data_IF_185204824501
#
_entry.id   IF_185204824501
#
_cell.length_a   1.000
_cell.length_b   1.000
_cell.length_c   1.000
_cell.angle_alpha   90.00
_cell.angle_beta   90.00
_cell.angle_gamma   90.00
#
_symmetry.space_group_name_H-M   'P 1'
#
loop_
_entity.id
_entity.type
_entity.pdbx_description
1 polymer ?
#
# COMPACT_ATOMS: atom_id res chain seq x y z
N UNK A 1 20.39 3.40 5.16
CA UNK A 1 18.99 4.25 4.73
C UNK A 1 18.45 4.32 6.14
N UNK A 2 17.62 5.69 5.54
CA UNK A 2 16.46 6.29 6.43
C UNK A 2 15.54 6.67 5.88
N UNK A 3 14.17 6.63 5.84
CA UNK A 3 12.96 7.13 5.49
C UNK A 3 13.15 9.11 5.73
N UNK A 4 12.57 9.63 4.41
CA UNK A 4 12.79 11.02 4.79
C UNK A 4 11.34 11.59 4.61
N UNK A 5 10.89 11.15 3.35
CA UNK A 5 9.58 11.80 2.94
C UNK A 5 8.88 10.92 2.62
N UNK A 6 7.32 11.38 2.13
CA UNK A 6 6.40 10.52 1.82
C UNK A 6 5.60 11.70 0.91
N UNK A 7 5.18 11.11 -0.22
CA UNK A 7 4.45 11.71 -1.28
C UNK A 7 3.36 11.09 -1.44
N UNK A 8 2.24 11.45 -1.14
CA UNK A 8 1.07 10.87 -1.93
C UNK A 8 -0.14 12.13 -3.00
N UNK A 9 -0.23 11.26 -3.92
CA UNK A 9 -0.73 11.42 -4.75
C UNK A 9 -2.36 10.96 -5.15
N UNK A 10 -3.51 11.82 -4.91
CA UNK A 10 -4.91 11.43 -5.31
C UNK A 10 -4.55 11.06 -6.71
N UNK A 11 -5.68 10.34 -7.28
CA UNK A 11 -5.73 9.69 -8.86
C UNK A 11 -7.06 9.42 -8.77
N UNK A 12 -7.85 9.96 -10.12
CA UNK A 12 -8.70 9.25 -10.17
C UNK A 12 -8.88 8.89 -11.54
N UNK A 13 -9.44 7.75 -12.00
CA UNK A 13 -9.59 6.94 -13.55
C UNK A 13 -10.50 6.32 -13.79
N UNK A 14 -11.00 6.88 -15.13
CA UNK A 14 -12.32 5.64 -15.45
C UNK A 14 -12.11 3.99 -15.94
N UNK A 15 -12.79 3.56 -15.52
CA UNK A 15 -12.37 1.72 -16.32
C UNK A 15 -13.30 1.64 -17.47
N UNK A 16 -12.79 0.78 -18.05
CA UNK A 16 -13.51 0.29 -19.64
C UNK A 16 -14.78 -0.49 -19.23
N UNK A 17 -15.33 -0.74 -18.71
CA UNK A 17 -16.65 -0.87 -18.11
C UNK A 17 -17.01 -0.52 -16.76
N UNK A 18 -18.55 -0.87 -16.67
CA UNK A 18 -19.43 -0.57 -15.36
C UNK A 18 -18.62 -1.79 -14.32
N UNK A 19 -18.09 -1.55 -13.20
CA UNK A 19 -17.42 -2.43 -12.13
C UNK A 19 -18.33 -2.58 -11.09
N UNK A 20 -19.22 -4.13 -10.36
CA UNK A 20 -19.67 -3.85 -9.35
C UNK A 20 -20.18 -5.26 -8.73
N UNK A 21 -20.28 -5.46 -7.76
CA UNK A 21 -21.15 -6.70 -7.49
C UNK A 21 -22.03 -6.84 -6.21
N UNK A 22 -21.72 -7.98 -5.64
CA UNK A 22 -23.52 -8.20 -4.99
C UNK A 22 -23.50 -6.84 -3.59
N UNK A 23 -22.34 -5.91 -3.24
CA UNK A 23 -22.59 -5.12 -2.42
C UNK A 23 -22.39 -3.72 -2.98
N UNK A 24 -22.62 -3.68 -4.14
CA UNK A 24 -22.54 -2.69 -5.20
C UNK A 24 -23.07 -3.18 -6.72
N UNK A 25 -24.56 -3.60 -6.95
CA UNK A 25 -24.59 -3.93 -7.99
C UNK A 25 -24.90 -2.71 -9.05
N UNK A 26 -24.75 -2.23 -8.71
CA UNK A 26 -25.15 -0.82 -9.81
C UNK A 26 -23.85 -0.74 -10.51
N UNK A 27 -22.83 -0.87 -9.71
CA UNK A 27 -21.73 -0.95 -9.97
C UNK A 27 -20.96 1.03 -9.90
N UNK A 28 -19.97 0.88 -10.49
CA UNK A 28 -19.62 2.09 -10.94
C UNK A 28 -18.41 2.19 -12.51
N UNK A 29 -18.02 3.37 -12.96
CA UNK A 29 -17.38 3.40 -13.34
C UNK A 29 -15.60 4.39 -13.23
N UNK A 30 -16.42 5.38 -12.81
CA UNK A 30 -14.86 6.27 -12.13
C UNK A 30 -14.24 5.55 -10.48
N UNK A 31 -13.17 5.44 -10.76
CA UNK A 31 -12.41 4.99 -9.44
C UNK A 31 -11.56 6.04 -9.02
N UNK A 32 -11.26 6.24 -7.48
CA UNK A 32 -10.63 6.97 -6.99
C UNK A 32 -9.17 5.77 -6.21
N UNK A 33 -7.92 6.76 -6.50
CA UNK A 33 -6.92 5.63 -5.41
C UNK A 33 -5.92 7.00 -4.94
N UNK A 34 -5.13 6.20 -4.25
CA UNK A 34 -3.96 7.08 -3.61
C UNK A 34 -2.71 6.42 -4.35
N UNK A 35 -1.68 6.91 -5.07
CA UNK A 35 -0.55 6.51 -5.36
C UNK A 35 0.33 6.98 -3.77
N UNK A 36 1.49 6.37 -3.50
CA UNK A 36 2.09 7.01 -2.46
C UNK A 36 3.58 6.06 -2.65
N UNK A 37 4.38 7.38 -2.03
CA UNK A 37 5.77 7.29 -2.49
C UNK A 37 6.60 7.45 -1.28
N UNK A 38 7.18 6.73 -0.72
CA UNK A 38 7.90 6.88 0.34
C UNK A 38 9.49 6.80 0.27
N UNK A 39 10.27 8.00 0.58
CA UNK A 39 12.02 7.94 0.15
C UNK A 39 12.54 8.23 1.11
N UNK A 40 13.89 7.44 0.70
CA UNK A 40 14.90 7.45 1.53
C UNK A 40 15.82 8.87 1.34
N UNK A 41 16.80 8.89 2.16
CA UNK A 41 18.30 9.41 2.29
C UNK A 41 19.54 9.57 1.16
N UNK A 42 19.14 7.89 0.75
CA UNK A 42 20.04 7.23 -0.16
C UNK A 42 19.39 7.60 -1.57
N UNK A 43 18.42 8.61 -1.87
CA UNK A 43 17.76 8.31 -3.27
C UNK A 43 17.12 7.29 -3.31
N UNK A 44 16.79 6.03 -3.19
CA UNK A 44 15.79 5.33 -3.74
C UNK A 44 14.43 5.55 -2.93
N UNK A 45 13.10 4.84 -3.64
CA UNK A 45 11.96 5.41 -4.02
C UNK A 45 10.94 3.89 -3.58
N UNK A 46 10.11 4.06 -2.79
CA UNK A 46 8.83 3.07 -2.53
C UNK A 46 8.12 3.09 -2.70
N UNK A 47 7.03 2.32 -3.41
CA UNK A 47 5.59 2.58 -4.07
C UNK A 47 4.70 1.36 -3.54
N UNK A 48 3.48 2.23 -3.54
CA UNK A 48 2.39 1.35 -2.79
C UNK A 48 0.73 2.20 -3.44
N UNK A 49 -0.04 1.63 -2.83
CA UNK A 49 -1.34 2.03 -3.15
C UNK A 49 -2.72 1.95 -2.33
N UNK A 50 -3.48 2.58 -2.00
CA UNK A 50 -4.77 2.75 -1.25
C UNK A 50 -5.68 2.52 -1.75
N UNK A 51 -6.85 2.79 -1.56
CA UNK A 51 -7.81 3.59 -1.68
C UNK A 51 -7.96 4.88 -1.08
N UNK A 52 -8.12 5.86 -1.75
CA UNK A 52 -8.29 7.72 -2.18
C UNK A 52 -8.35 7.89 -0.69
N UNK A 53 -9.56 7.89 0.37
CA UNK A 53 -9.96 7.93 1.83
C UNK A 53 -8.47 7.59 2.46
N UNK A 54 -7.79 6.56 2.52
CA UNK A 54 -7.16 6.19 3.70
C UNK A 54 -5.74 7.55 3.44
N UNK A 55 -5.82 8.77 2.85
CA UNK A 55 -4.57 9.55 2.86
C UNK A 55 -4.25 9.97 4.03
N UNK A 56 -4.91 11.24 4.85
CA UNK A 56 -4.57 11.80 6.52
C UNK A 56 -4.23 10.14 7.04
N UNK A 57 -4.91 9.08 7.30
CA UNK A 57 -4.44 8.46 7.89
C UNK A 57 -2.73 8.24 7.69
N UNK A 58 -2.30 7.47 6.22
CA UNK A 58 -0.97 7.34 5.34
C UNK A 58 -0.13 8.11 5.87
N UNK A 59 -0.59 9.25 5.68
CA UNK A 59 0.33 10.66 6.29
C UNK A 59 0.45 10.83 7.53
N UNK A 60 -0.55 10.73 8.86
CA UNK A 60 -0.72 10.97 9.67
C UNK A 60 0.79 9.83 10.36
N UNK A 61 0.41 8.45 10.41
CA UNK A 61 0.94 6.82 10.60
C UNK A 61 2.27 7.20 9.88
N UNK A 62 2.66 7.61 8.40
CA UNK A 62 4.22 7.64 8.17
C UNK A 62 5.02 8.72 9.44
N UNK A 63 4.15 10.21 9.95
CA UNK A 63 5.09 11.01 10.57
C UNK A 63 5.30 10.82 12.15
N UNK A 64 4.21 9.71 12.95
CA UNK A 64 4.26 8.90 13.62
C UNK A 64 5.19 7.89 13.57
N UNK A 65 5.19 6.85 13.26
CA UNK A 65 5.62 5.38 13.03
C UNK A 65 7.03 5.33 12.12
N UNK A 66 7.19 5.75 11.02
CA UNK A 66 8.08 5.98 9.89
C UNK A 66 9.22 6.54 9.47
N UNK A 67 8.67 8.06 9.74
CA UNK A 67 9.51 8.81 9.43
C UNK A 67 11.17 8.69 10.32
N UNK A 68 12.09 8.76 9.44
CA UNK A 68 13.43 8.68 10.24
C UNK A 68 14.20 6.89 10.91
N UNK A 69 12.81 5.88 10.31
CA UNK A 69 13.79 4.54 10.63
C UNK A 69 14.14 3.92 9.41
N UNK A 70 14.96 2.90 9.82
CA UNK A 70 15.80 2.32 8.71
C UNK A 70 14.81 1.22 7.61
N UNK A 71 13.98 1.30 6.81
CA UNK A 71 13.39 0.08 6.35
C UNK A 71 14.35 -0.87 6.02
N UNK A 72 15.49 -1.17 6.30
CA UNK A 72 15.62 -2.33 6.32
C UNK A 72 14.69 -3.76 7.62
N UNK A 73 14.49 -3.05 8.89
CA UNK A 73 13.42 -3.64 9.61
C UNK A 73 11.99 -3.56 9.40
N UNK A 74 11.50 -3.49 8.06
CA UNK A 74 9.91 -3.22 8.54
C UNK A 74 9.36 -3.99 8.90
N UNK A 75 9.40 -5.30 9.49
CA UNK A 75 8.59 -6.00 10.27
C UNK A 75 8.33 -4.73 11.67
N UNK A 76 9.39 -4.58 12.15
CA UNK A 76 9.96 -4.08 13.03
C UNK A 76 8.75 -2.32 13.44
N UNK A 77 8.85 -1.92 12.50
CA UNK A 77 8.15 -0.79 11.76
C UNK A 77 6.61 -1.18 11.82
N UNK A 78 6.12 -1.68 10.92
CA UNK A 78 4.88 -2.15 10.75
C UNK A 78 4.49 -2.78 12.13
N UNK A 79 5.04 -3.78 12.94
CA UNK A 79 5.04 -3.79 14.47
C UNK A 79 4.35 -2.12 15.60
N UNK A 80 5.71 -1.21 15.32
CA UNK A 80 4.92 0.00 15.95
C UNK A 80 3.81 0.91 15.11
N UNK A 81 3.82 0.41 13.50
CA UNK A 81 2.40 1.08 13.52
C UNK A 81 0.60 0.45 13.82
N UNK A 82 1.26 -1.01 14.44
CA UNK A 82 0.08 -1.79 14.84
C UNK A 82 -0.21 -1.04 16.42
N UNK A 83 1.44 -1.13 16.86
CA UNK A 83 1.01 -0.24 18.47
C UNK A 83 0.76 0.68 18.78
N UNK A 84 0.83 1.77 17.88
CA UNK A 84 0.20 3.33 17.70
C UNK A 84 -1.29 3.12 17.77
N UNK A 85 -1.93 1.84 16.85
CA UNK A 85 -3.20 1.97 15.84
C UNK A 85 -4.18 1.00 17.07
N UNK A 86 -3.28 0.73 18.42
CA UNK A 86 -4.12 -0.10 19.36
C UNK A 86 -5.60 -0.18 19.49
N UNK A 87 -5.59 2.08 19.95
CA UNK A 87 -6.53 2.10 20.60
C UNK A 87 -7.79 2.41 19.92
N UNK A 88 -7.36 2.31 18.75
CA UNK A 88 -8.20 2.97 17.48
C UNK A 88 -8.70 1.61 16.94
N UNK A 89 -8.30 0.30 16.63
CA UNK A 89 -8.59 -0.54 16.66
C UNK A 89 -7.84 -0.89 15.22
N UNK A 90 -8.30 -2.31 14.80
CA UNK A 90 -7.27 -3.09 13.63
C UNK A 90 -7.66 -3.21 12.42
N UNK A 91 -9.00 -2.38 12.21
CA UNK A 91 -9.53 -2.32 10.81
C UNK A 91 -9.98 -1.44 10.22
N UNK A 92 -10.67 -1.71 8.75
CA UNK A 92 -11.03 -0.36 8.42
C UNK A 92 -9.72 0.50 7.53
N UNK A 93 -9.52 1.50 7.31
CA UNK A 93 -8.78 2.80 6.96
C UNK A 93 -7.64 2.84 7.60
N UNK A 94 -7.55 2.38 9.02
CA UNK A 94 -6.64 2.66 9.42
C UNK A 94 -5.51 1.34 9.24
N UNK A 95 -5.69 0.02 9.09
CA UNK A 95 -5.18 -0.70 8.94
C UNK A 95 -4.53 -0.49 6.91
N UNK A 96 -5.65 -0.15 6.52
CA UNK A 96 -5.70 0.06 5.15
C UNK A 96 -4.02 0.97 5.11
N UNK A 97 -3.47 1.89 6.05
CA UNK A 97 -3.00 3.10 5.60
C UNK A 97 -1.57 2.28 6.26
N UNK A 98 -1.76 1.35 7.04
CA UNK A 98 -0.70 0.27 7.81
C UNK A 98 -0.23 -0.40 6.46
N UNK A 99 -1.22 -1.21 5.76
CA UNK A 99 -1.08 -2.18 5.03
C UNK A 99 -0.07 -1.49 3.55
N UNK A 100 -0.49 -0.27 3.04
CA UNK A 100 0.16 0.84 2.38
C UNK A 100 1.67 1.31 2.27
N UNK A 101 1.08 1.62 3.93
CA UNK A 101 3.06 2.09 3.76
C UNK A 101 4.41 0.52 4.27
N UNK A 102 3.47 -0.60 4.67
CA UNK A 102 4.25 -1.63 5.00
C UNK A 102 4.24 -2.42 3.58
N UNK A 103 4.03 -1.90 2.41
CA UNK A 103 4.34 -2.45 1.24
C UNK A 103 5.38 -1.32 0.31
N UNK A 104 5.02 -0.53 0.33
CA UNK A 104 6.17 0.81 0.18
C UNK A 104 7.43 0.65 0.43
N UNK A 105 7.52 0.04 1.98
CA UNK A 105 9.01 -0.48 3.03
C UNK A 105 9.58 -1.81 2.22
N UNK A 106 8.46 -2.47 2.10
CA UNK A 106 8.83 -3.61 1.39
C UNK A 106 9.64 -3.39 -0.05
N UNK A 107 8.90 -2.50 -0.57
CA UNK A 107 9.73 -2.28 -2.00
C UNK A 107 10.89 -1.43 -1.78
N UNK A 108 10.79 -0.13 -0.88
CA UNK A 108 11.62 -0.07 -0.96
C UNK A 108 12.95 -0.62 -0.44
N UNK A 109 13.01 -1.77 0.91
CA UNK A 109 14.09 -2.74 0.88
C UNK A 109 14.06 -3.51 0.01
N UNK A 110 13.47 -4.28 -0.97
CA UNK A 110 14.35 -5.01 -2.07
C UNK A 110 14.85 -4.38 -2.78
N UNK A 111 14.69 -2.74 -3.69
CA UNK A 111 15.28 -2.17 -3.79
C UNK A 111 16.99 -1.70 -3.41
N UNK A 112 16.49 -1.31 -2.13
CA UNK A 112 18.25 -1.63 -1.46
C UNK A 112 18.86 -2.74 -1.30
N UNK A 113 18.54 -3.91 -1.42
CA UNK A 113 18.62 -5.17 -1.99
C UNK A 113 19.26 -5.34 -3.11
N UNK A 114 18.70 -4.56 -4.39
CA UNK A 114 18.81 -4.36 -5.65
C UNK A 114 18.46 -6.12 -5.64
N UNK A 115 17.12 -6.67 -5.39
CA UNK A 115 16.45 -7.88 -5.96
C UNK A 115 14.83 -7.57 -5.95
N UNK A 116 14.64 -8.62 -6.55
CA UNK A 116 12.93 -8.70 -7.05
C UNK A 116 12.50 -8.74 -5.80
N UNK A 117 11.27 -8.36 -5.31
CA UNK A 117 10.38 -8.68 -3.68
C UNK A 117 10.28 -9.82 -3.74
N UNK A 118 10.08 -11.00 -4.43
CA UNK A 118 9.56 -12.60 -4.29
C UNK A 118 11.13 -13.27 -3.69
N UNK A 119 12.16 -12.63 -3.96
CA UNK A 119 13.60 -12.95 -3.54
C UNK A 119 13.65 -12.56 -1.97
N UNK A 120 13.11 -11.53 -1.94
CA UNK A 120 13.69 -10.47 -0.92
C UNK A 120 12.41 -11.49 0.80
N UNK A 121 11.72 -11.64 -0.06
CA UNK A 121 10.26 -12.72 0.38
C UNK A 121 10.80 -13.93 1.18
N UNK A 122 11.70 -14.60 0.42
CA UNK A 122 12.07 -15.78 0.72
C UNK A 122 11.72 -16.77 -0.79
N UNK A 123 11.18 -16.00 -1.40
CA UNK A 123 10.36 -17.39 -2.88
C UNK A 123 11.26 -17.83 -3.63
N UNK A 124 10.94 -18.93 -3.88
CA UNK A 124 11.78 -19.87 -4.58
C UNK A 124 11.77 -19.82 -6.30
N UNK A 125 10.56 -19.66 -6.50
CA UNK A 125 10.03 -19.21 -7.82
C UNK A 125 9.36 -17.76 -8.24
N UNK A 126 9.52 -17.39 -9.61
CA UNK A 126 8.58 -15.63 -9.93
C UNK A 126 7.67 -15.84 -10.02
N UNK A 127 7.05 -17.44 -10.52
CA UNK A 127 5.67 -17.52 -11.28
C UNK A 127 5.08 -18.29 -9.76
N UNK A 128 3.59 -17.99 -10.50
CA UNK A 128 2.56 -18.37 -8.91
C UNK A 128 0.84 -18.78 -10.35
N UNK A 129 0.44 -19.91 -9.41
CA UNK A 129 -0.92 -19.84 -10.45
C UNK A 129 -1.73 -18.59 -10.53
N UNK A 130 -2.46 -18.13 -11.00
CA UNK A 130 -3.64 -17.19 -11.28
C UNK A 130 -4.81 -17.87 -11.59
N UNK A 131 -5.83 -17.28 -11.52
CA UNK A 131 -7.45 -17.09 -12.11
C UNK A 131 -7.92 -15.88 -12.44
N UNK A 132 -8.87 -15.27 -13.39
CA UNK A 132 -9.41 -14.16 -13.45
C UNK A 132 -10.47 -14.28 -12.48
N UNK A 133 -10.81 -13.17 -11.96
CA UNK A 133 -11.75 -12.26 -11.12
C UNK A 133 -12.24 -11.53 -11.73
N UNK A 134 -14.07 -11.76 -11.76
CA UNK A 134 -14.65 -10.90 -12.19
C UNK A 134 -15.51 -10.13 -11.20
N UNK A 135 -16.04 -8.37 -11.96
CA UNK A 135 -16.68 -7.56 -10.84
C UNK A 135 -17.86 -7.30 -11.56
N UNK A 136 -18.94 -8.38 -12.54
CA UNK A 136 -19.64 -8.05 -13.73
C UNK A 136 -20.95 -8.14 -13.19
N UNK A 137 -21.61 -8.29 -12.14
CA UNK A 137 -23.02 -8.59 -11.95
C UNK A 137 -23.25 -6.67 -12.83
N UNK A 138 -23.01 -5.82 -12.93
CA UNK A 138 -23.81 -4.78 -13.84
C UNK A 138 -23.74 -4.93 -14.89
N UNK A 139 -22.79 -5.99 -15.85
CA UNK A 139 -22.82 -6.00 -17.19
C UNK A 139 -24.00 -6.95 -18.03
N UNK A 140 -24.95 -7.09 -17.23
CA UNK A 140 -26.19 -7.95 -17.32
C UNK A 140 -27.41 -6.56 -18.49
#
# INVERSE_FOLDING_TARGET
MKITEIKTHLYEFENNRVVGDANSPAGRKLQSNLLIEVKSDEGLTGYSSSGAAAKPLVESMFNRAVKGKDPSNVKGITKQMMDFAFKGGHGGMINEAISALDIALWDLKAKSNNEPLWKTLGGLNPKVRAYASGLDIPMN
#
